data_IF_769046252202
#
_entry.id   IF_769046252202
#
_cell.length_a   1.000
_cell.length_b   1.000
_cell.length_c   1.000
_cell.angle_alpha   90.00
_cell.angle_beta   90.00
_cell.angle_gamma   90.00
#
_symmetry.space_group_name_H-M   'P 1'
#
loop_
_entity.id
_entity.type
_entity.pdbx_description
1 polymer ?
#
# COMPACT_ATOMS: atom_id res chain seq x y z
N UNK A 1 27.26 -1.23 26.78
CA UNK A 1 26.54 -0.40 27.37
C UNK A 1 25.71 0.12 25.98
N UNK A 2 24.86 0.24 26.09
CA UNK A 2 23.38 0.29 25.42
C UNK A 2 23.78 2.16 25.32
N UNK A 3 24.32 2.91 24.03
CA UNK A 3 24.07 3.83 23.51
C UNK A 3 22.41 4.51 23.95
N UNK A 4 22.15 5.55 25.00
CA UNK A 4 20.74 6.47 24.86
C UNK A 4 20.71 6.87 23.14
N UNK A 5 19.61 6.46 22.63
CA UNK A 5 18.97 7.70 21.30
C UNK A 5 18.96 9.03 22.04
N UNK A 6 19.96 9.49 20.92
CA UNK A 6 19.37 11.45 21.64
C UNK A 6 17.98 11.43 21.04
N UNK A 7 17.27 12.70 21.73
CA UNK A 7 16.34 13.44 21.72
C UNK A 7 16.62 14.00 20.12
N UNK A 8 15.05 14.49 19.46
CA UNK A 8 15.35 15.30 18.59
C UNK A 8 15.62 16.79 18.83
N UNK A 9 16.02 17.61 18.26
CA UNK A 9 16.14 19.22 17.96
C UNK A 9 14.74 19.43 18.40
N UNK A 10 14.48 20.21 19.38
CA UNK A 10 13.30 21.10 19.93
C UNK A 10 12.59 21.37 18.94
N UNK A 11 11.07 20.76 19.30
CA UNK A 11 10.34 21.28 17.94
C UNK A 11 9.44 20.12 17.25
N UNK A 12 10.42 19.22 16.82
CA UNK A 12 9.91 18.44 16.24
C UNK A 12 8.83 16.85 16.92
N UNK A 13 8.00 16.70 16.41
CA UNK A 13 7.11 15.87 16.51
C UNK A 13 8.31 14.31 15.88
N UNK A 14 7.97 13.16 16.91
CA UNK A 14 8.92 12.20 16.80
C UNK A 14 7.91 11.41 16.12
N UNK A 15 8.59 10.43 15.00
CA UNK A 15 7.87 10.14 14.07
C UNK A 15 8.51 8.46 14.51
N UNK A 16 8.23 7.24 13.80
CA UNK A 16 8.67 6.04 13.75
C UNK A 16 9.85 5.70 13.10
N UNK A 17 9.35 6.47 12.14
CA UNK A 17 10.71 6.65 11.02
C UNK A 17 12.08 7.03 11.72
N UNK A 18 11.73 8.67 12.73
CA UNK A 18 13.25 9.18 13.63
C UNK A 18 13.57 8.17 14.09
N UNK A 19 12.37 6.82 15.56
CA UNK A 19 13.12 6.03 15.86
C UNK A 19 13.91 4.84 15.22
N UNK A 20 13.64 5.01 13.72
CA UNK A 20 13.97 3.20 13.19
C UNK A 20 15.23 4.10 12.27
N UNK A 21 15.28 5.43 12.26
CA UNK A 21 16.49 6.05 11.54
C UNK A 21 18.26 5.25 11.60
N UNK A 22 18.71 4.84 12.95
CA UNK A 22 19.54 4.61 13.54
C UNK A 22 19.66 2.98 12.36
N UNK A 23 18.82 2.40 12.12
CA UNK A 23 18.58 1.12 11.46
C UNK A 23 18.12 0.73 10.18
N UNK A 24 18.02 2.39 9.18
CA UNK A 24 17.68 2.47 7.88
C UNK A 24 19.10 2.13 7.25
N UNK A 25 18.99 1.13 6.27
CA UNK A 25 19.89 0.46 5.37
C UNK A 25 20.42 2.08 4.23
N UNK A 26 21.89 1.93 4.24
CA UNK A 26 22.71 2.74 3.56
C UNK A 26 22.01 2.70 2.17
N UNK A 27 22.45 3.82 1.38
CA UNK A 27 22.22 4.10 -0.32
C UNK A 27 22.96 3.34 -0.66
N UNK A 28 24.41 2.98 -0.33
CA UNK A 28 25.78 2.28 -1.23
C UNK A 28 24.95 0.74 -0.75
N UNK A 29 24.50 0.31 0.03
CA UNK A 29 24.30 -1.04 0.53
C UNK A 29 23.15 -1.54 -0.42
N UNK A 30 22.09 -0.44 -0.47
CA UNK A 30 20.80 -0.89 -0.99
C UNK A 30 21.07 -1.16 -3.02
N UNK A 31 21.90 -0.12 -3.20
CA UNK A 31 22.70 -0.47 -4.60
C UNK A 31 23.39 -1.58 -4.71
N UNK A 32 23.93 -1.47 -4.22
CA UNK A 32 25.15 -2.89 -3.81
C UNK A 32 24.07 -4.17 -4.32
N UNK A 33 23.06 -4.18 -3.49
CA UNK A 33 22.10 -5.27 -3.34
C UNK A 33 21.22 -5.79 -4.48
N UNK A 34 20.33 -4.51 -4.76
CA UNK A 34 19.27 -4.15 -5.87
C UNK A 34 19.33 -2.90 -6.54
N UNK A 35 20.75 -2.71 -7.10
CA UNK A 35 21.28 -1.96 -8.22
C UNK A 35 20.15 -1.81 -9.19
N UNK A 36 19.24 -2.49 -10.05
CA UNK A 36 18.15 -3.43 -10.88
C UNK A 36 17.06 -2.04 -10.90
N UNK A 37 16.41 -2.42 -9.44
CA UNK A 37 15.49 -1.88 -8.90
C UNK A 37 15.79 -0.19 -8.30
N UNK A 38 17.09 0.00 -8.14
CA UNK A 38 17.43 1.21 -7.53
C UNK A 38 17.49 2.25 -8.77
N UNK A 39 18.06 1.63 -9.85
CA UNK A 39 18.64 2.76 -10.79
C UNK A 39 16.86 2.22 -12.10
N UNK A 40 15.77 1.71 -11.88
CA UNK A 40 14.56 2.31 -12.18
C UNK A 40 13.96 2.67 -11.87
N UNK A 41 13.73 2.38 -9.97
CA UNK A 41 13.01 3.60 -9.36
C UNK A 41 13.60 4.65 -9.32
N UNK A 42 14.74 5.56 -9.37
CA UNK A 42 15.49 6.57 -9.77
C UNK A 42 15.09 7.21 -11.06
N UNK A 43 14.62 6.72 -12.30
CA UNK A 43 14.75 6.21 -13.42
C UNK A 43 13.23 7.00 -13.57
N UNK A 44 12.29 6.62 -12.96
CA UNK A 44 11.12 6.98 -12.77
C UNK A 44 10.57 8.37 -11.53
N UNK A 45 11.02 8.40 -10.48
CA UNK A 45 10.79 9.15 -9.88
C UNK A 45 11.72 10.26 -9.63
N UNK A 46 12.76 10.21 -10.33
CA UNK A 46 14.39 11.32 -10.17
C UNK A 46 15.03 11.13 -8.73
N UNK A 47 14.62 10.03 -7.61
CA UNK A 47 15.14 9.83 -6.59
C UNK A 47 14.78 8.39 -6.10
N UNK A 48 15.58 8.29 -5.31
CA UNK A 48 15.51 6.56 -4.97
C UNK A 48 15.01 6.99 -3.58
N UNK A 49 13.53 6.46 -3.11
CA UNK A 49 13.34 7.06 -1.94
C UNK A 49 13.36 6.73 -0.40
N UNK A 50 13.88 7.32 0.29
CA UNK A 50 14.49 7.08 1.82
C UNK A 50 13.18 5.59 2.35
N UNK A 51 12.34 5.79 1.51
CA UNK A 51 10.92 4.20 2.84
C UNK A 51 12.17 2.76 2.09
N UNK A 52 12.71 3.23 0.93
CA UNK A 52 13.37 1.49 0.53
C UNK A 52 14.48 1.26 1.26
N UNK A 53 15.22 2.14 2.19
CA UNK A 53 16.16 2.03 3.34
C UNK A 53 15.29 1.45 4.59
N UNK A 54 14.14 1.68 4.93
CA UNK A 54 13.27 1.91 6.34
C UNK A 54 12.69 -0.27 6.02
N UNK A 55 12.51 -0.10 4.95
CA UNK A 55 11.98 -1.47 3.98
C UNK A 55 12.84 -2.69 4.46
N UNK A 56 14.04 -2.31 4.27
CA UNK A 56 15.48 -3.19 4.14
C UNK A 56 15.58 -3.48 5.31
N UNK A 57 15.18 -2.33 6.37
CA UNK A 57 15.58 -3.11 8.28
C UNK A 57 14.77 -4.86 8.27
N UNK A 58 13.70 -4.93 7.53
CA UNK A 58 13.34 -6.19 7.38
C UNK A 58 13.34 -6.64 5.89
N UNK A 59 14.04 -7.33 5.35
CA UNK A 59 14.38 -7.58 3.97
C UNK A 59 12.97 -8.23 2.90
N UNK A 60 12.24 -8.84 4.02
CA UNK A 60 10.90 -9.55 2.95
C UNK A 60 9.68 -8.21 3.11
N UNK A 61 10.15 -7.50 3.86
CA UNK A 61 9.24 -5.66 3.13
C UNK A 61 9.99 -5.25 2.07
N UNK A 62 10.65 -4.94 1.85
CA UNK A 62 11.51 -4.45 1.03
C UNK A 62 11.43 -5.29 -0.09
N UNK A 63 10.98 -6.63 -0.61
CA UNK A 63 10.51 -7.21 -1.64
C UNK A 63 9.19 -7.49 -1.86
N UNK A 64 8.54 -7.26 -0.95
CA UNK A 64 6.70 -7.00 -1.12
C UNK A 64 7.06 -5.70 -1.65
N UNK A 65 7.32 -4.33 -1.09
CA UNK A 65 7.56 -3.34 -2.08
C UNK A 65 7.91 -3.36 -3.32
N UNK A 66 9.17 -3.93 -3.44
CA UNK A 66 9.22 -3.97 -4.85
C UNK A 66 8.65 -4.45 -5.90
N UNK A 67 8.42 -5.95 -5.47
CA UNK A 67 7.16 -6.72 -6.58
C UNK A 67 6.21 -6.07 -6.78
N UNK A 68 5.22 -5.40 -5.69
CA UNK A 68 4.33 -5.31 -5.44
C UNK A 68 3.92 -3.82 -6.73
N UNK A 69 4.98 -2.72 -6.74
CA UNK A 69 4.81 -1.33 -7.46
C UNK A 69 5.04 -1.84 -8.48
N UNK A 70 6.45 -2.90 -9.84
CA UNK A 70 5.62 -2.62 -11.14
C UNK A 70 4.19 -3.68 -11.32
N UNK A 71 4.07 -4.28 -10.49
CA UNK A 71 2.94 -5.36 -10.67
C UNK A 71 1.61 -4.37 -10.52
N UNK A 72 1.15 -3.80 -9.86
CA UNK A 72 -0.13 -3.11 -9.73
C UNK A 72 0.01 -1.34 -10.35
N UNK A 73 0.78 -1.09 -10.93
CA UNK A 73 1.53 0.06 -11.73
C UNK A 73 1.29 -0.77 -13.51
N UNK A 74 1.11 -1.81 -13.48
CA UNK A 74 1.29 -2.49 -14.99
C UNK A 74 2.89 -1.81 -15.93
N UNK A 75 3.86 -1.61 -15.25
CA UNK A 75 5.16 -1.14 -15.58
C UNK A 75 5.62 -2.45 -16.16
N UNK A 76 6.21 -2.53 -17.59
CA UNK A 76 6.23 -1.83 -18.15
C UNK A 76 5.17 -1.87 -19.63
N UNK A 77 4.15 -1.92 -18.94
CA UNK A 77 2.76 -2.46 -20.10
C UNK A 77 2.31 -0.86 -20.28
N UNK A 78 1.83 -0.77 -19.14
CA UNK A 78 1.18 1.00 -19.13
C UNK A 78 2.19 2.11 -19.90
N UNK A 79 3.29 2.04 -19.60
CA UNK A 79 4.39 2.54 -20.21
C UNK A 79 4.88 2.31 -21.73
N UNK A 80 4.35 1.48 -22.17
CA UNK A 80 4.32 0.88 -23.48
C UNK A 80 3.04 0.99 -24.12
N UNK A 81 1.99 1.80 -23.78
CA UNK A 81 0.47 1.69 -24.09
C UNK A 81 -0.53 0.71 -23.82
N UNK A 82 0.12 -0.11 -23.50
CA UNK A 82 -0.77 -1.51 -23.31
C UNK A 82 -1.79 -1.63 -22.64
N UNK A 83 -1.69 -0.37 -21.87
CA UNK A 83 -2.95 -0.41 -20.21
C UNK A 83 -3.55 1.26 -20.49
N UNK A 84 -3.74 1.82 -19.20
CA UNK A 84 -4.33 3.43 -18.74
C UNK A 84 -3.18 3.95 -19.65
N UNK A 85 -2.98 5.30 -19.54
CA UNK A 85 -2.33 6.17 -19.51
C UNK A 85 -1.02 6.65 -18.57
N UNK A 86 -0.14 6.64 -18.58
CA UNK A 86 0.62 6.98 -17.50
C UNK A 86 0.20 8.34 -16.99
N UNK A 87 -0.02 9.18 -18.02
CA UNK A 87 -0.71 10.07 -16.90
C UNK A 87 -2.11 9.87 -16.34
N UNK A 88 -2.95 9.03 -16.22
CA UNK A 88 -4.13 8.84 -15.72
C UNK A 88 -3.49 7.84 -14.73
N UNK A 89 -2.68 6.71 -14.57
CA UNK A 89 -2.23 6.01 -13.83
C UNK A 89 -1.45 7.21 -12.59
N UNK A 90 -1.25 8.41 -13.05
CA UNK A 90 -0.71 9.55 -12.44
C UNK A 90 -1.31 10.29 -11.37
N UNK A 91 -2.39 10.25 -12.29
CA UNK A 91 -3.37 11.00 -11.72
C UNK A 91 -4.02 10.48 -10.90
N UNK A 92 -4.63 8.52 -10.55
CA UNK A 92 -4.90 8.18 -9.66
C UNK A 92 -4.02 8.09 -8.51
N UNK A 93 -2.78 7.72 -8.95
CA UNK A 93 -1.95 8.07 -7.31
C UNK A 93 -1.70 9.10 -6.62
N UNK A 94 -2.01 9.95 -7.49
CA UNK A 94 -2.01 11.52 -6.95
C UNK A 94 -3.06 11.65 -6.11
N UNK A 95 -4.47 11.76 -6.86
CA UNK A 95 -5.99 11.86 -6.41
C UNK A 95 -6.20 10.98 -4.66
N UNK A 96 -5.72 9.69 -5.08
CA UNK A 96 -5.88 8.83 -4.02
C UNK A 96 -4.59 8.59 -2.71
N UNK A 97 -3.57 9.49 -3.09
CA UNK A 97 -2.72 10.00 -1.93
C UNK A 97 -2.82 11.56 -1.63
N UNK A 98 -3.78 12.51 -1.42
CA UNK A 98 -4.17 13.32 -1.51
C UNK A 98 -5.32 13.02 -0.95
N UNK A 99 -6.34 12.21 -1.00
CA UNK A 99 -7.21 12.00 -0.84
C UNK A 99 -7.30 11.21 0.62
N UNK A 100 -6.51 10.55 0.72
CA UNK A 100 -5.85 9.81 2.07
C UNK A 100 -5.28 10.65 2.91
N UNK A 101 -4.60 11.90 2.48
CA UNK A 101 -4.07 12.72 3.29
C UNK A 101 -2.46 12.13 3.56
N UNK A 102 -2.25 11.40 2.82
CA UNK A 102 -0.48 11.15 2.81
C UNK A 102 0.70 11.85 2.10
N UNK A 103 1.20 13.15 2.67
CA UNK A 103 1.99 13.75 2.34
C UNK A 103 3.45 14.00 1.26
N UNK A 104 3.56 13.05 1.62
CA UNK A 104 5.15 11.85 1.74
C UNK A 104 4.48 11.01 0.22
N UNK A 105 3.32 10.65 -0.46
CA UNK A 105 3.09 9.85 -1.62
C UNK A 105 2.81 10.76 -2.35
N UNK A 106 1.78 11.85 -1.33
CA UNK A 106 1.00 12.74 -2.69
C UNK A 106 2.21 13.49 -3.73
N UNK A 107 3.31 14.46 -3.16
CA UNK A 107 4.53 14.59 -3.65
C UNK A 107 5.35 13.91 -4.53
N UNK A 108 5.79 12.31 -4.85
CA UNK A 108 6.12 11.42 -5.25
C UNK A 108 4.88 11.31 -6.22
N UNK A 109 3.82 11.24 -6.20
CA UNK A 109 3.09 10.44 -7.64
C UNK A 109 2.72 11.92 -8.24
N UNK A 110 2.56 13.07 -7.58
CA UNK A 110 1.89 14.04 -8.51
C UNK A 110 2.83 14.53 -9.89
N UNK A 111 4.42 14.00 -9.70
CA UNK A 111 5.16 13.44 -10.68
C UNK A 111 5.83 12.63 -11.27
N UNK A 112 5.33 11.52 -10.91
CA UNK A 112 5.77 9.99 -11.31
C UNK A 112 5.99 9.64 -12.87
N UNK A 113 6.52 9.42 -12.85
CA UNK A 113 7.03 9.03 -14.82
C UNK A 113 6.82 7.96 -15.42
N UNK A 114 7.62 7.90 -16.46
CA UNK A 114 7.81 6.85 -16.99
C UNK A 114 9.30 6.12 -17.04
N UNK A 115 9.59 4.43 -17.71
CA UNK A 115 10.36 4.09 -17.59
C UNK A 115 11.49 4.58 -18.99
N UNK A 116 10.59 5.65 -19.68
CA UNK A 116 11.13 5.74 -21.20
C UNK A 116 11.48 7.35 -21.03
N UNK A 117 10.18 8.06 -20.03
CA UNK A 117 10.52 9.73 -20.31
C UNK A 117 10.70 10.32 -18.97
N UNK A 118 11.22 9.44 -17.59
CA UNK A 118 11.89 9.82 -16.54
C UNK A 118 10.46 10.68 -15.86
N UNK A 119 11.16 10.98 -14.55
CA UNK A 119 9.96 11.92 -13.85
C UNK A 119 9.48 12.96 -14.32
N UNK A 120 8.04 14.06 -13.57
CA UNK A 120 7.62 15.03 -13.93
C UNK A 120 6.26 14.57 -15.31
N UNK A 121 6.26 14.36 -15.78
CA UNK A 121 5.69 13.93 -17.01
C UNK A 121 4.06 14.66 -16.64
N UNK A 122 3.35 14.41 -15.25
CA UNK A 122 1.98 15.39 -15.22
C UNK A 122 1.90 15.83 -14.20
N UNK A 123 2.79 16.42 -13.76
CA UNK A 123 2.77 17.18 -12.54
C UNK A 123 2.18 18.54 -12.51
N UNK A 124 1.92 19.38 -13.73
CA UNK A 124 1.22 20.64 -14.55
C UNK A 124 -0.06 19.79 -14.65
N UNK A 125 -0.59 19.18 -14.57
CA UNK A 125 -1.86 18.90 -14.67
C UNK A 125 -2.58 17.96 -13.81
N UNK A 126 -1.71 17.34 -12.60
CA UNK A 126 -2.17 17.05 -11.53
C UNK A 126 -2.05 17.83 -10.78
N UNK A 127 -1.88 19.25 -10.10
CA UNK A 127 -1.66 20.14 -9.57
C UNK A 127 -3.10 20.86 -9.53
N UNK A 128 -3.69 20.75 -10.91
CA UNK A 128 -5.37 21.27 -11.24
C UNK A 128 -6.02 19.98 -10.59
N UNK A 129 -5.63 18.81 -10.35
CA UNK A 129 -6.92 17.73 -10.24
C UNK A 129 -8.04 17.96 -9.01
N UNK A 130 -7.46 18.19 -8.12
CA UNK A 130 -8.08 18.52 -6.24
C UNK A 130 -9.54 19.28 -6.59
N UNK A 131 -9.18 20.09 -7.81
CA UNK A 131 -10.10 21.04 -8.07
C UNK A 131 -10.80 21.40 -9.87
N UNK A 132 -10.62 19.78 -10.23
CA UNK A 132 -10.88 19.26 -11.61
C UNK A 132 -11.91 20.16 -12.17
N UNK A 133 -13.24 20.24 -11.67
CA UNK A 133 -14.39 21.01 -11.72
C UNK A 133 -14.01 22.26 -12.24
N UNK A 134 -13.14 23.39 -11.31
CA UNK A 134 -13.33 24.78 -12.25
C UNK A 134 -11.87 24.67 -13.01
N UNK A 135 -11.70 23.99 -13.66
CA UNK A 135 -10.83 24.07 -15.01
C UNK A 135 -10.93 23.09 -16.25
N UNK A 136 -10.41 23.32 -17.56
CA UNK A 136 -10.97 22.46 -18.34
C UNK A 136 -10.22 21.61 -19.03
N UNK A 137 -8.93 20.86 -17.94
CA UNK A 137 -7.94 20.03 -18.61
C UNK A 137 -8.68 18.43 -18.14
N UNK A 138 -10.19 18.41 -17.40
CA UNK A 138 -10.27 16.78 -17.09
C UNK A 138 -11.70 16.49 -17.99
N UNK A 139 -11.46 15.84 -18.77
CA UNK A 139 -13.02 14.82 -19.49
C UNK A 139 -13.54 14.09 -18.51
N UNK A 140 -14.66 13.98 -18.83
CA UNK A 140 -15.60 12.69 -18.46
C UNK A 140 -15.15 11.66 -17.40
N UNK A 141 -14.45 11.01 -18.75
CA UNK A 141 -14.00 10.13 -17.84
C UNK A 141 -12.32 10.35 -16.96
N UNK A 142 -11.65 11.46 -16.93
CA UNK A 142 -10.76 11.72 -15.95
C UNK A 142 -11.55 11.68 -14.57
N UNK A 143 -12.93 12.58 -14.68
CA UNK A 143 -13.66 13.15 -13.86
C UNK A 143 -13.70 11.73 -12.76
N UNK A 144 -14.50 10.68 -13.60
CA UNK A 144 -15.09 9.64 -13.04
C UNK A 144 -13.63 8.31 -12.46
N UNK A 145 -12.41 8.72 -12.67
CA UNK A 145 -11.24 8.25 -12.00
C UNK A 145 -11.03 8.98 -11.04
N UNK A 146 -11.40 10.13 -11.15
CA UNK A 146 -11.50 11.17 -10.06
C UNK A 146 -12.01 10.90 -8.72
N UNK A 147 -13.50 10.73 -9.00
CA UNK A 147 -14.32 10.42 -8.14
C UNK A 147 -14.31 9.77 -7.55
N UNK A 148 -14.00 8.31 -7.82
CA UNK A 148 -13.25 6.46 -7.65
C UNK A 148 -12.26 6.73 -7.08
N UNK A 149 -11.09 7.71 -7.35
CA UNK A 149 -9.85 7.37 -6.18
C UNK A 149 -9.80 8.54 -5.20
N UNK A 150 -10.57 9.17 -5.00
CA UNK A 150 -10.79 10.10 -4.17
C UNK A 150 -12.41 9.07 -3.08
N UNK A 151 -13.22 8.77 -3.59
CA UNK A 151 -14.33 7.32 -2.72
C UNK A 151 -12.91 6.39 -2.14
N UNK A 152 -12.24 5.44 -2.91
CA UNK A 152 -11.80 4.42 -2.41
C UNK A 152 -10.51 4.58 -1.20
N UNK A 153 -9.88 6.01 -1.54
CA UNK A 153 -8.81 6.32 -0.82
C UNK A 153 -9.49 6.60 0.52
N UNK A 154 -10.30 7.10 0.96
CA UNK A 154 -11.25 7.28 2.31
C UNK A 154 -11.18 6.11 3.24
N UNK A 155 -10.83 6.36 4.13
CA UNK A 155 -11.19 5.41 5.80
C UNK A 155 -12.40 5.91 6.70
N UNK A 156 -13.22 5.34 6.80
CA UNK A 156 -14.20 3.89 5.72
C UNK A 156 -14.00 4.44 4.29
N UNK A 157 -13.89 3.31 3.23
CA UNK A 157 -14.51 3.80 1.97
C UNK A 157 -15.36 4.28 1.84
N UNK A 158 -15.42 5.14 0.63
CA UNK A 158 -16.30 5.99 0.48
C UNK A 158 -17.28 5.54 -0.72
N UNK A 159 -16.97 4.07 -1.77
CA UNK A 159 -16.80 3.38 -2.63
C UNK A 159 -18.63 3.36 -2.94
N UNK A 160 -19.16 3.41 -4.27
CA UNK A 160 -20.57 3.05 -4.11
C UNK A 160 -20.42 2.16 -5.61
N UNK A 161 -21.80 1.71 -6.11
CA UNK A 161 -22.46 1.67 -7.15
C UNK A 161 -22.22 2.29 -8.16
N UNK A 162 -22.57 3.55 -7.63
CA UNK A 162 -22.38 4.90 -9.18
C UNK A 162 -20.63 4.96 -9.60
N UNK A 163 -19.56 4.80 -8.49
CA UNK A 163 -18.55 5.32 -9.19
C UNK A 163 -17.94 4.17 -9.75
N UNK A 164 -18.67 2.84 -9.81
CA UNK A 164 -18.11 2.08 -10.76
C UNK A 164 -19.11 2.19 -11.91
N UNK A 165 -20.06 2.45 -11.99
CA UNK A 165 -21.09 2.52 -13.36
C UNK A 165 -20.51 3.88 -13.50
N UNK A 166 -19.81 4.88 -13.50
CA UNK A 166 -19.48 5.69 -13.85
C UNK A 166 -17.90 5.26 -14.73
N UNK A 167 -16.72 4.30 -14.10
CA UNK A 167 -15.71 4.13 -14.62
C UNK A 167 -16.08 2.88 -15.82
N UNK A 168 -17.24 1.90 -15.66
CA UNK A 168 -17.79 1.10 -16.16
C UNK A 168 -18.20 2.07 -18.30
N UNK A 169 -18.76 3.13 -17.79
CA UNK A 169 -19.25 4.44 -19.00
C UNK A 169 -18.25 4.70 -19.85
N UNK A 170 -16.69 4.41 -19.31
CA UNK A 170 -15.37 5.04 -20.14
C UNK A 170 -14.45 4.69 -20.07
N UNK A 171 -14.50 3.13 -19.51
CA UNK A 171 -13.15 2.61 -19.56
C UNK A 171 -13.82 0.84 -19.11
N UNK A 172 -12.91 0.23 -20.39
CA UNK A 172 -12.80 -1.59 -20.64
C UNK A 172 -13.11 -1.83 -19.10
N UNK A 173 -13.09 -2.87 -19.10
CA UNK A 173 -13.47 -3.97 -17.64
C UNK A 173 -11.32 -4.19 -17.40
N UNK A 174 -10.58 -4.02 -18.67
CA UNK A 174 -9.15 -4.34 -18.27
C UNK A 174 -8.59 -2.74 -17.56
N UNK A 175 -9.17 -1.62 -18.12
CA UNK A 175 -8.58 -0.49 -17.66
C UNK A 175 -9.12 -0.03 -16.54
N UNK A 176 -10.43 -0.67 -16.44
CA UNK A 176 -11.10 -0.63 -14.96
C UNK A 176 -10.10 -1.01 -14.03
N UNK A 177 -9.81 -2.45 -14.05
CA UNK A 177 -9.34 -3.06 -13.13
C UNK A 177 -7.31 -2.04 -12.56
N UNK A 178 -7.10 -1.85 -13.95
CA UNK A 178 -5.87 -1.30 -14.14
C UNK A 178 -5.97 -0.10 -12.99
N UNK A 179 -6.90 0.62 -13.06
CA UNK A 179 -7.26 1.57 -12.46
C UNK A 179 -7.19 1.70 -10.91
N UNK A 180 -8.40 0.89 -10.80
CA UNK A 180 -8.63 0.20 -9.10
C UNK A 180 -7.68 -0.70 -8.63
N UNK A 181 -6.28 -1.16 -9.01
CA UNK A 181 -4.73 -1.64 -8.92
C UNK A 181 -3.64 -0.75 -8.63
N UNK A 182 -3.62 0.51 -9.19
CA UNK A 182 -3.29 2.19 -8.76
C UNK A 182 -3.71 2.06 -7.32
N UNK A 183 -5.10 2.15 -7.49
CA UNK A 183 -5.63 2.75 -5.76
C UNK A 183 -5.18 2.22 -5.20
N UNK A 184 -5.48 0.52 -5.50
CA UNK A 184 -4.91 -0.33 -4.30
C UNK A 184 -3.35 -0.50 -3.80
N UNK A 185 -2.55 -0.23 -4.65
CA UNK A 185 -1.77 -0.19 -4.20
C UNK A 185 -0.53 1.40 -3.63
N UNK A 186 -1.60 2.40 -3.83
CA UNK A 186 -1.70 3.85 -2.90
C UNK A 186 -2.09 2.85 -1.14
N UNK A 187 -2.84 2.40 -0.92
CA UNK A 187 -3.75 1.41 -0.10
C UNK A 187 -2.43 0.72 0.57
N UNK A 188 -1.57 0.10 0.28
CA UNK A 188 -0.81 -0.47 0.81
C UNK A 188 0.82 1.05 1.15
N UNK A 189 1.18 1.74 0.12
CA UNK A 189 1.91 2.54 0.31
C UNK A 189 1.60 3.74 0.91
N UNK A 190 0.25 4.50 1.55
CA UNK A 190 -0.37 5.46 2.16
C UNK A 190 -0.48 4.94 3.59
N UNK A 191 -0.59 3.96 3.81
CA UNK A 191 -0.61 2.92 5.27
C UNK A 191 0.87 3.11 5.92
N UNK A 192 1.56 2.27 5.01
CA UNK A 192 3.19 2.69 5.52
C UNK A 192 3.82 3.77 5.42
N UNK A 193 3.47 4.86 4.51
CA UNK A 193 4.22 6.08 5.09
C UNK A 193 3.83 7.10 5.76
N UNK A 194 2.70 6.86 5.76
CA UNK A 194 1.77 7.94 6.97
C UNK A 194 1.85 7.27 8.25
N UNK A 195 2.37 5.68 9.05
CA UNK A 195 2.44 5.27 9.79
C UNK A 195 3.62 5.22 10.55
N UNK A 196 4.48 5.30 9.44
CA UNK A 196 5.88 5.63 9.85
C UNK A 196 6.49 7.08 10.21
N UNK A 197 4.94 8.05 9.76
CA UNK A 197 5.59 9.22 9.48
C UNK A 197 7.06 9.74 8.41
N UNK A 198 7.21 9.08 7.19
CA UNK A 198 8.41 9.26 5.98
C UNK A 198 8.64 10.87 5.85
N UNK A 199 9.64 11.09 6.11
CA UNK A 199 10.53 12.31 5.99
C UNK A 199 10.34 12.20 4.29
N UNK A 200 10.25 13.32 3.60
CA UNK A 200 10.59 13.67 2.28
C UNK A 200 11.68 13.67 1.81
N UNK A 201 12.62 13.38 1.00
CA UNK A 201 13.93 13.60 0.02
C UNK A 201 13.62 15.08 -0.26
N UNK A 202 14.85 16.05 -0.29
CA UNK A 202 14.78 17.17 -0.64
C UNK A 202 14.05 17.52 -1.96
N UNK A 203 14.85 16.90 -2.88
CA UNK A 203 14.53 17.05 -4.31
C UNK A 203 12.59 17.20 -4.55
N UNK A 204 12.58 16.13 -4.30
CA UNK A 204 10.84 16.10 -3.76
C UNK A 204 10.10 17.03 -3.21
N UNK A 205 10.38 17.45 -1.85
CA UNK A 205 9.98 18.33 -1.05
C UNK A 205 9.97 20.13 -1.89
N UNK A 206 11.22 19.98 -2.45
CA UNK A 206 11.13 21.42 -3.54
C UNK A 206 10.31 21.34 -4.88
N UNK A 207 10.26 20.63 -5.42
CA UNK A 207 9.14 20.33 -6.51
C UNK A 207 7.80 20.06 -5.75
N UNK A 208 7.23 20.01 -4.75
CA UNK A 208 6.05 19.58 -4.21
C UNK A 208 5.41 20.86 -3.66
N UNK A 209 7.07 21.97 -2.94
CA UNK A 209 6.34 22.84 -2.13
C UNK A 209 6.56 24.21 -3.83
N UNK A 210 7.30 23.71 -4.81
CA UNK A 210 6.83 25.03 -5.84
C UNK A 210 5.05 24.67 -6.68
N UNK A 211 4.90 23.37 -7.03
CA UNK A 211 3.91 23.19 -7.74
C UNK A 211 2.72 22.39 -7.09
N UNK A 212 2.42 21.73 -5.72
CA UNK A 212 1.39 21.22 -4.84
C UNK A 212 0.73 22.56 -3.65
N UNK A 213 1.59 23.40 -3.25
CA UNK A 213 1.53 24.43 -2.65
C UNK A 213 -0.11 25.28 -3.16
N UNK A 214 -0.19 25.62 -4.18
CA UNK A 214 -1.73 26.26 -4.39
C UNK A 214 -2.54 25.48 -4.11
N UNK A 215 -2.59 24.37 -3.88
CA UNK A 215 -3.69 23.10 -3.54
C UNK A 215 -4.02 22.74 -2.22
N UNK A 216 -3.32 23.27 -1.37
CA UNK A 216 -3.28 23.07 0.03
C UNK A 216 -2.70 22.29 0.24
N UNK A 217 -1.77 21.13 -0.48
CA UNK A 217 -0.60 20.69 -0.32
C UNK A 217 0.40 21.25 0.97
N UNK A 218 0.43 20.91 2.11
CA UNK A 218 1.97 20.83 2.90
C UNK A 218 3.01 19.73 2.71
N UNK A 219 4.20 19.72 3.36
CA UNK A 219 4.78 18.81 3.77
C UNK A 219 4.53 17.85 5.18
N UNK A 220 4.89 16.43 4.98
CA UNK A 220 4.52 16.09 6.68
C UNK A 220 5.38 16.44 7.09
N UNK A 221 4.89 15.09 8.40
CA UNK A 221 5.81 15.96 9.31
C UNK A 221 7.20 15.96 9.37
N UNK A 222 8.07 16.91 9.83
CA UNK A 222 9.38 17.67 9.99
C UNK A 222 10.52 16.95 8.82
N UNK A 223 10.96 17.94 7.78
CA UNK A 223 11.65 17.71 7.37
C UNK A 223 13.20 17.39 8.01
N UNK A 224 14.18 17.01 7.66
CA UNK A 224 15.34 17.10 8.69
C UNK A 224 16.52 17.46 7.60
N UNK A 225 16.69 18.52 7.24
CA UNK A 225 18.26 18.88 6.61
C UNK A 225 19.05 17.93 6.68
N UNK A 226 19.46 18.37 7.63
CA UNK A 226 21.08 17.45 8.36
C UNK A 226 21.00 16.27 8.04
N UNK A 227 19.37 15.41 7.92
CA UNK A 227 19.90 13.77 7.89
C UNK A 227 19.75 13.66 6.12
N UNK A 228 18.98 14.35 5.34
CA UNK A 228 18.62 14.14 4.05
C UNK A 228 20.10 14.30 3.25
N UNK A 229 20.66 15.51 3.72
CA UNK A 229 22.00 15.75 3.33
C UNK A 229 23.29 14.55 2.59
N UNK A 230 23.21 14.26 4.51
CA UNK A 230 24.00 12.84 4.12
C UNK A 230 23.70 11.84 3.35
N UNK A 231 22.25 11.63 3.24
CA UNK A 231 21.86 11.03 2.15
C UNK A 231 22.39 11.39 0.37
N UNK A 232 21.88 13.02 0.22
CA UNK A 232 22.17 13.20 -1.05
C UNK A 232 23.31 13.30 -1.58
N UNK A 233 24.20 13.51 -0.40
CA UNK A 233 25.80 12.60 -0.73
C UNK A 233 26.21 11.47 -0.72
N UNK A 234 25.51 10.31 -0.33
CA UNK A 234 25.82 9.46 -0.73
C UNK A 234 25.36 8.74 -1.57
N UNK A 235 24.16 9.72 -2.19
CA UNK A 235 23.22 9.32 -3.60
C UNK A 235 24.57 9.94 -4.56
N UNK A 236 25.29 10.69 -4.56
CA UNK A 236 26.49 10.61 -5.87
C UNK A 236 27.66 10.14 -5.76
N UNK A 237 27.80 9.29 -4.60
CA UNK A 237 28.61 8.08 -4.99
C UNK A 237 27.55 7.21 -5.58
N UNK A 238 26.50 7.12 -5.81
CA UNK A 238 25.92 5.95 -6.01
C UNK A 238 25.15 5.83 -7.34
N UNK A 239 24.96 7.33 -8.21
CA UNK A 239 23.84 8.39 -9.25
C UNK A 239 25.05 7.68 -10.10
N UNK A 240 24.51 6.90 -11.24
CA UNK A 240 24.91 6.77 -12.68
C UNK A 240 24.78 7.82 -13.24
N UNK A 241 23.58 8.87 -12.88
CA UNK A 241 23.17 9.75 -13.89
C UNK A 241 21.85 10.02 -14.11
N UNK A 242 21.21 10.75 -14.21
CA UNK A 242 19.55 11.09 -14.37
C UNK A 242 19.06 10.54 -15.68
N UNK A 243 19.43 9.75 -15.99
CA UNK A 243 18.77 8.95 -17.29
C UNK A 243 19.52 7.97 -17.63
N UNK A 244 18.91 6.61 -17.53
CA UNK A 244 19.30 5.53 -18.28
C UNK A 244 19.39 5.68 -19.91
N UNK A 245 21.09 5.27 -20.21
CA UNK A 245 20.82 5.21 -21.88
C UNK A 245 20.29 3.91 -22.51
N UNK A 246 19.85 3.40 -23.31
CA UNK A 246 19.12 2.92 -23.86
C UNK A 246 20.33 1.57 -23.11
N UNK A 247 21.24 1.23 -23.47
CA UNK A 247 22.13 -0.20 -22.69
C UNK A 247 21.42 -0.38 -21.44
N UNK A 248 21.89 0.81 -20.79
CA UNK A 248 21.57 0.64 -19.33
C UNK A 248 20.29 0.46 -18.89
N UNK A 249 19.03 1.07 -19.68
CA UNK A 249 18.05 0.67 -19.48
C UNK A 249 17.69 -1.21 -19.77
N UNK A 250 18.12 -1.44 -20.85
CA UNK A 250 17.61 -3.22 -21.18
C UNK A 250 18.33 -3.78 -19.71
N UNK A 251 19.93 -3.36 -19.54
CA UNK A 251 20.36 -3.97 -18.57
C UNK A 251 19.69 -4.21 -17.31
N UNK A 252 19.18 -3.00 -17.11
CA UNK A 252 17.57 -2.53 -15.76
C UNK A 252 16.88 -3.77 -15.53
N UNK A 253 16.18 -3.50 -16.50
CA UNK A 253 14.97 -4.17 -17.20
C UNK A 253 14.93 -5.99 -16.78
N UNK A 254 16.26 -5.74 -17.71
CA UNK A 254 16.93 -7.54 -17.37
C UNK A 254 17.27 -8.03 -16.08
N UNK A 255 17.48 -7.21 -15.33
CA UNK A 255 18.09 -7.35 -14.01
C UNK A 255 16.56 -7.53 -13.11
N UNK A 256 15.62 -6.40 -13.10
CA UNK A 256 14.27 -6.37 -12.49
C UNK A 256 13.85 -8.02 -12.88
N UNK A 257 13.37 -8.18 -13.97
CA UNK A 257 12.68 -10.01 -14.50
C UNK A 257 13.39 -10.81 -13.64
N UNK A 258 14.83 -10.38 -13.61
CA UNK A 258 15.48 -11.66 -12.61
C UNK A 258 15.08 -11.63 -11.04
N UNK A 259 15.21 -10.25 -10.80
CA UNK A 259 14.98 -9.99 -9.13
C UNK A 259 13.63 -10.41 -9.05
N UNK A 260 12.72 -10.27 -9.82
CA UNK A 260 11.11 -10.74 -9.74
C UNK A 260 10.82 -12.07 -9.93
N UNK A 261 11.83 -12.71 -10.68
CA UNK A 261 11.58 -14.53 -10.88
C UNK A 261 12.24 -14.83 -9.21
N UNK A 262 13.35 -14.44 -8.64
CA UNK A 262 13.84 -14.77 -7.26
C UNK A 262 12.82 -14.25 -6.39
N UNK A 263 12.36 -13.73 -6.24
CA UNK A 263 11.27 -12.71 -5.06
C UNK A 263 9.89 -13.55 -5.23
N UNK A 264 9.29 -14.22 -6.18
CA UNK A 264 8.28 -14.38 -6.44
C UNK A 264 8.34 -16.56 -6.25
N UNK A 265 9.76 -16.89 -6.09
CA UNK A 265 10.15 -17.89 -6.49
C UNK A 265 8.95 -19.11 -5.89
N UNK A 266 8.61 -18.62 -4.12
CA UNK A 266 7.74 -19.65 -3.89
C UNK A 266 6.23 -19.96 -3.61
N UNK A 267 5.68 -18.56 -5.01
CA UNK A 267 4.78 -18.35 -5.38
C UNK A 267 4.13 -19.25 -6.75
N UNK A 268 3.12 -19.96 -6.73
CA UNK A 268 3.24 -20.60 -7.98
C UNK A 268 2.86 -19.82 -8.69
N UNK A 269 2.85 -19.92 -10.20
CA UNK A 269 2.87 -19.01 -11.83
C UNK A 269 2.15 -19.91 -12.51
N UNK A 270 0.59 -20.56 -12.02
CA UNK A 270 -0.73 -20.57 -12.90
C UNK A 270 -1.46 -20.28 -11.97
N UNK A 271 -2.40 -19.93 -12.28
CA UNK A 271 -4.44 -19.78 -11.71
C UNK A 271 -4.34 -20.75 -10.94
N UNK A 272 -4.76 -22.17 -11.14
CA UNK A 272 -5.19 -23.52 -10.22
C UNK A 272 -4.16 -23.72 -8.96
N UNK A 273 -2.95 -23.69 -9.61
CA UNK A 273 -2.03 -24.24 -8.62
C UNK A 273 -1.75 -22.78 -7.26
N UNK A 274 -1.70 -22.05 -7.79
CA UNK A 274 -2.25 -20.01 -6.94
C UNK A 274 -3.19 -20.21 -5.78
N UNK A 275 -4.61 -20.89 -6.81
CA UNK A 275 -5.67 -21.44 -6.04
C UNK A 275 -5.34 -22.65 -4.77
N UNK A 276 -4.64 -23.61 -5.19
CA UNK A 276 -4.35 -24.85 -4.59
C UNK A 276 -3.43 -24.13 -3.49
N UNK A 277 -2.36 -23.66 -3.60
CA UNK A 277 -1.65 -22.39 -2.25
C UNK A 277 -2.14 -21.58 -1.55
N UNK A 278 -3.08 -21.03 -1.95
CA UNK A 278 -4.06 -20.37 -0.90
C UNK A 278 -4.61 -21.41 -0.34
N UNK A 279 -5.28 -22.30 -0.46
CA UNK A 279 -6.65 -23.27 0.43
C UNK A 279 -5.20 -24.01 1.57
N UNK A 280 -4.20 -24.22 0.76
CA UNK A 280 -3.67 -24.79 2.09
C UNK A 280 -3.18 -24.37 2.42
N UNK A 281 -2.65 -22.75 2.56
CA UNK A 281 -2.10 -21.66 3.47
C UNK A 281 -2.93 -21.10 4.45
N UNK A 282 -3.79 -20.66 3.68
CA UNK A 282 -5.00 -19.75 4.36
C UNK A 282 -6.40 -21.12 4.91
N UNK A 283 -6.52 -22.12 4.25
CA UNK A 283 -7.65 -22.85 4.68
C UNK A 283 -9.04 -22.11 4.20
N UNK A 284 -8.99 -21.64 3.20
CA UNK A 284 -9.42 -21.00 2.20
C UNK A 284 -8.97 -20.30 1.14
N UNK A 285 -10.29 -20.24 0.30
CA UNK A 285 -9.90 -19.25 -1.22
C UNK A 285 -10.56 -17.84 -1.12
N UNK A 286 -9.99 -16.96 -0.89
CA UNK A 286 -10.39 -15.64 -0.78
C UNK A 286 -11.04 -15.02 -2.60
N UNK A 287 -12.52 -14.91 -2.06
CA UNK A 287 -13.26 -14.63 -3.40
C UNK A 287 -12.72 -13.34 -4.52
N UNK A 288 -11.94 -12.65 -3.57
CA UNK A 288 -11.52 -11.56 -3.97
C UNK A 288 -10.27 -11.79 -5.33
N UNK A 289 -9.37 -12.59 -4.76
CA UNK A 289 -8.41 -13.21 -5.17
C UNK A 289 -8.62 -13.81 -7.19
N UNK A 290 -9.97 -14.59 -6.79
CA UNK A 290 -10.14 -15.44 -8.08
C UNK A 290 -10.79 -14.08 -9.14
N UNK A 291 -11.70 -13.21 -8.22
CA UNK A 291 -11.77 -12.05 -9.63
C UNK A 291 -10.43 -11.67 -10.68
N UNK A 292 -9.56 -11.74 -9.68
CA UNK A 292 -7.70 -10.95 -10.88
C UNK A 292 -8.00 -11.46 -11.67
N UNK A 293 -8.12 -10.34 -13.06
CA UNK A 293 -7.77 -11.30 -14.38
C UNK A 293 -6.27 -11.82 -14.20
N UNK A 294 -5.50 -10.85 -14.40
CA UNK A 294 -3.76 -11.16 -14.30
C UNK A 294 -2.74 -12.05 -13.49
N UNK A 295 -2.74 -13.09 -13.92
CA UNK A 295 -1.75 -14.30 -13.32
C UNK A 295 -0.33 -13.58 -12.24
N UNK A 296 0.13 -12.42 -12.77
CA UNK A 296 1.32 -11.85 -12.15
C UNK A 296 0.69 -10.93 -10.99
N UNK A 297 -0.59 -10.47 -10.74
CA UNK A 297 -1.42 -9.61 -10.01
C UNK A 297 -1.65 -10.78 -8.86
N UNK A 298 -1.94 -11.96 -9.69
CA UNK A 298 -3.03 -12.99 -8.46
C UNK A 298 -1.36 -13.32 -7.60
N UNK A 299 -0.10 -13.62 -8.38
CA UNK A 299 1.07 -13.69 -7.35
C UNK A 299 1.42 -13.21 -6.35
N UNK A 300 1.24 -11.52 -6.98
CA UNK A 300 1.42 -10.80 -5.99
C UNK A 300 0.72 -10.73 -5.10
N UNK A 301 -0.55 -10.79 -5.13
CA UNK A 301 -1.61 -11.14 -3.77
C UNK A 301 -1.13 -12.14 -3.06
N UNK A 302 -0.92 -13.37 -3.84
CA UNK A 302 -0.87 -14.53 -2.90
C UNK A 302 0.81 -14.42 -2.15
N UNK A 303 2.01 -13.64 -2.52
CA UNK A 303 2.67 -13.25 -2.37
C UNK A 303 2.63 -12.66 -0.87
N UNK A 304 2.23 -11.34 -0.79
CA UNK A 304 1.76 -10.60 0.28
C UNK A 304 0.54 -11.74 1.50
N UNK A 305 -0.72 -12.34 1.16
CA UNK A 305 -1.10 -13.43 2.01
C UNK A 305 -0.54 -14.16 2.54
N UNK A 306 0.51 -14.54 1.76
CA UNK A 306 0.77 -16.45 2.08
C UNK A 306 2.39 -16.08 2.78
N UNK A 307 3.73 -15.08 2.06
CA UNK A 307 4.61 -14.83 2.74
C UNK A 307 4.91 -13.69 3.64
N UNK A 308 4.32 -12.42 4.19
CA UNK A 308 3.83 -11.90 4.30
C UNK A 308 3.08 -11.96 6.18
N UNK A 309 1.85 -12.29 5.78
CA UNK A 309 1.02 -12.59 6.76
C UNK A 309 1.01 -14.12 7.18
N UNK A 310 1.04 -14.77 6.39
CA UNK A 310 0.87 -16.32 7.13
C UNK A 310 2.37 -17.03 7.15
N UNK A 311 3.35 -16.39 6.93
CA UNK A 311 4.42 -16.72 7.35
C UNK A 311 5.11 -16.35 8.55
N UNK A 312 6.29 -17.96 9.36
CA UNK A 312 6.62 -17.69 10.47
C UNK A 312 7.55 -16.83 10.72
N UNK A 313 8.36 -16.80 9.39
CA UNK A 313 9.88 -16.69 9.26
C UNK A 313 10.09 -15.28 9.68
N UNK A 314 9.20 -13.92 10.44
CA UNK A 314 9.45 -12.70 10.86
C UNK A 314 9.65 -13.05 12.81
N UNK A 315 9.76 -11.78 13.30
CA UNK A 315 9.21 -12.10 14.41
C UNK A 315 8.17 -11.74 15.35
N UNK A 316 7.34 -11.19 14.34
CA UNK A 316 5.86 -10.91 14.63
C UNK A 316 4.92 -12.64 14.59
N UNK A 317 4.80 -12.69 15.62
CA UNK A 317 3.60 -14.22 15.65
C UNK A 317 2.39 -14.30 14.32
N UNK A 318 2.74 -14.69 13.76
CA UNK A 318 1.05 -15.01 12.53
C UNK A 318 -0.12 -14.33 13.37
N UNK A 319 -0.89 -14.96 14.30
CA UNK A 319 -2.30 -14.34 14.50
C UNK A 319 -2.20 -13.33 15.43
N UNK A 320 -0.89 -12.58 15.63
CA UNK A 320 -0.57 -11.03 15.87
C UNK A 320 -0.77 -10.41 14.51
N UNK A 321 -0.16 -10.72 13.58
CA UNK A 321 -0.01 -10.24 12.53
C UNK A 321 -1.97 -10.34 11.97
N UNK A 322 -2.33 -11.34 11.90
CA UNK A 322 -4.13 -11.48 11.60
C UNK A 322 -4.92 -10.59 12.89
N UNK A 323 -4.63 -10.35 13.76
CA UNK A 323 -5.04 -10.07 14.53
C UNK A 323 -4.53 -8.49 14.68
N UNK A 324 -4.07 -7.53 14.24
CA UNK A 324 -3.47 -6.18 14.25
C UNK A 324 -4.57 -5.77 12.60
N UNK A 325 -4.11 -6.98 11.29
CA UNK A 325 -5.35 -6.75 10.67
C UNK A 325 -7.02 -6.67 10.69
N UNK A 326 -7.22 -7.58 11.34
CA UNK A 326 -8.82 -7.51 11.99
C UNK A 326 -9.06 -6.00 12.60
N UNK A 327 -8.05 -5.92 13.73
CA UNK A 327 -8.66 -4.39 14.67
C UNK A 327 -8.64 -3.28 12.97
N UNK A 328 -7.81 -2.90 11.90
CA UNK A 328 -7.74 -2.50 11.14
C UNK A 328 -9.00 -2.38 10.08
N UNK A 329 -9.50 -3.49 10.25
CA UNK A 329 -10.87 -4.06 8.97
C UNK A 329 -12.10 -3.69 9.97
N UNK A 330 -11.61 -3.51 11.10
CA UNK A 330 -12.88 -3.24 12.00
C UNK A 330 -12.95 -1.53 11.77
N UNK A 331 -11.63 -0.77 12.06
CA UNK A 331 -11.38 0.49 11.86
C UNK A 331 -12.08 1.05 10.45
N UNK A 332 -11.72 0.44 9.39
CA UNK A 332 -12.30 0.45 8.47
C UNK A 332 -13.41 0.41 7.45
N UNK A 333 -14.02 -0.70 8.16
CA UNK A 333 -15.79 -0.66 8.40
C UNK A 333 -15.55 -1.99 6.94
N UNK A 334 -14.54 -2.85 6.97
CA UNK A 334 -14.45 -4.03 6.05
C UNK A 334 -15.12 -5.22 6.70
N UNK A 335 -16.23 -5.30 6.57
CA UNK A 335 -16.80 -6.60 7.10
C UNK A 335 -16.09 -8.32 6.73
N UNK A 336 -15.81 -7.67 5.27
CA UNK A 336 -15.14 -9.24 4.00
C UNK A 336 -13.78 -9.52 5.09
N UNK A 337 -12.90 -8.37 5.49
CA UNK A 337 -11.87 -8.44 5.79
C UNK A 337 -11.79 -8.61 7.18
N UNK A 338 -12.72 -8.21 7.86
CA UNK A 338 -12.90 -8.43 9.35
C UNK A 338 -13.00 -10.12 9.69
N UNK A 339 -14.36 -10.66 8.69
CA UNK A 339 -13.96 -11.85 8.79
C UNK A 339 -12.79 -13.11 8.62
N UNK A 340 -12.30 -12.11 7.33
CA UNK A 340 -11.12 -13.48 6.96
C UNK A 340 -9.74 -13.02 8.08
N UNK A 341 -9.53 -12.06 8.36
CA UNK A 341 -8.37 -11.74 9.61
C UNK A 341 -9.02 -12.53 10.73
N UNK A 342 -9.99 -12.17 11.44
CA UNK A 342 -10.79 -13.26 12.55
C UNK A 342 -10.56 -14.72 12.70
N UNK A 343 -10.77 -15.32 11.31
CA UNK A 343 -10.49 -16.46 11.28
C UNK A 343 -8.90 -16.87 11.09
N UNK A 344 -8.39 -16.27 10.50
CA UNK A 344 -7.02 -16.76 10.13
C UNK A 344 -6.20 -16.47 11.48
N UNK A 345 -6.56 -15.35 12.15
CA UNK A 345 -5.84 -15.18 13.41
C UNK A 345 -6.19 -16.28 14.82
N UNK A 346 -7.69 -16.54 14.31
CA UNK A 346 -8.09 -17.61 15.39
C UNK A 346 -7.12 -19.20 15.02
N UNK A 347 -7.46 -19.29 13.79
CA UNK A 347 -6.44 -20.75 13.13
C UNK A 347 -5.07 -20.40 13.59
N UNK A 348 -4.31 -19.33 13.81
CA UNK A 348 -2.55 -19.64 13.94
C UNK A 348 -2.97 -19.12 15.69
N UNK A 349 -3.69 -19.40 16.10
CA UNK A 349 -3.58 -19.85 17.71
C UNK A 349 -4.30 -18.61 18.67
N UNK A 350 -4.56 -17.41 17.95
CA UNK A 350 -5.38 -16.35 18.80
C UNK A 350 -6.83 -17.54 19.43
N UNK A 351 -7.32 -16.67 20.51
CA UNK A 351 -8.80 -16.69 20.73
C UNK A 351 -9.71 -15.50 20.81
N UNK A 352 -10.65 -16.10 20.39
CA UNK A 352 -12.29 -15.18 20.53
C UNK A 352 -12.02 -14.30 21.20
N UNK A 353 -11.63 -14.62 22.77
CA UNK A 353 -11.52 -13.21 23.82
C UNK A 353 -10.57 -12.23 23.42
N UNK A 354 -9.43 -12.78 22.93
CA UNK A 354 -8.54 -11.90 22.73
C UNK A 354 -8.65 -11.05 21.23
N UNK A 355 -8.99 -11.50 20.42
CA UNK A 355 -9.35 -10.76 19.78
C UNK A 355 -10.68 -9.42 19.58
N UNK A 356 -11.83 -10.21 20.67
CA UNK A 356 -12.63 -8.84 21.12
C UNK A 356 -11.94 -8.15 21.86
N UNK A 357 -10.82 -8.52 22.94
CA UNK A 357 -10.23 -7.01 23.87
C UNK A 357 -9.40 -6.50 22.82
N UNK A 358 -8.99 -6.87 22.13
CA UNK A 358 -8.02 -6.08 20.62
C UNK A 358 -8.63 -4.73 20.04
N UNK A 359 -9.90 -4.97 19.72
CA UNK A 359 -10.98 -3.74 19.91
C UNK A 359 -11.30 -2.64 20.43
N UNK A 360 -11.07 -2.82 21.51
CA UNK A 360 -11.35 -1.68 22.72
C UNK A 360 -9.81 -1.70 23.20
N UNK A 361 -9.56 -0.19 22.73
CA UNK A 361 -7.99 0.60 23.71
C UNK A 361 -8.28 -0.11 24.76
N UNK A 362 -7.11 -0.63 25.90
CA UNK A 362 -7.55 -1.14 27.23
C UNK A 362 -6.24 0.14 27.84
N UNK A 363 -5.96 -0.59 29.04
CA UNK A 363 -5.10 0.17 29.93
C UNK A 363 -3.82 -0.80 30.18
N UNK A 364 -4.20 -2.53 29.54
CA UNK A 364 -3.34 -3.02 29.48
C UNK A 364 -1.76 -2.46 29.13
N UNK A 365 -0.71 -3.13 29.48
CA UNK A 365 0.58 -3.11 29.14
C UNK A 365 0.85 -4.49 28.80
N UNK A 366 2.30 -4.16 27.49
CA UNK A 366 2.59 -5.40 27.59
C UNK A 366 2.93 -5.68 25.60
N UNK A 367 3.53 -6.57 25.18
CA UNK A 367 3.49 -6.79 23.62
C UNK A 367 2.58 -6.54 22.61
N UNK A 368 1.75 -7.25 22.91
CA UNK A 368 0.38 -7.52 21.89
C UNK A 368 0.04 -5.94 22.43
N UNK A 369 -0.47 -5.28 23.71
CA UNK A 369 -1.82 -4.60 24.15
C UNK A 369 -0.80 -2.92 23.26
N UNK A 370 0.42 -2.69 23.32
CA UNK A 370 1.15 -1.67 21.96
C UNK A 370 1.43 -1.70 20.60
N UNK A 371 1.22 -3.37 19.93
CA UNK A 371 0.84 -3.93 19.08
C UNK A 371 -0.33 -3.01 18.74
N UNK A 372 -1.31 -3.46 19.35
CA UNK A 372 -2.94 -3.36 19.46
C UNK A 372 -3.33 -1.57 19.01
N UNK A 373 -2.61 -1.28 20.51
CA UNK A 373 -2.54 0.47 20.22
C UNK A 373 -2.03 0.96 19.12
N UNK A 374 -1.12 0.62 18.55
CA UNK A 374 -0.51 0.92 17.42
C UNK A 374 -1.46 0.98 15.73
N UNK A 375 -1.99 -0.27 15.80
CA UNK A 375 -2.91 -0.49 14.92
C UNK A 375 -4.10 0.46 14.69
N UNK A 376 -4.91 0.47 15.82
CA UNK A 376 -5.75 1.42 16.32
C UNK A 376 -5.59 3.28 15.39
N UNK A 377 -4.30 3.39 15.82
CA UNK A 377 -3.80 4.41 15.38
C UNK A 377 -3.47 4.21 13.62
N UNK A 378 -2.38 3.18 13.27
CA UNK A 378 -1.82 3.67 12.10
C UNK A 378 -3.35 2.68 11.14
N UNK A 379 -4.29 2.32 11.56
CA UNK A 379 -5.38 2.03 10.52
C UNK A 379 -6.06 3.05 9.68
N UNK A 380 -6.31 4.15 10.44
CA UNK A 380 -7.36 5.56 9.81
C UNK A 380 -5.88 6.49 9.19
N UNK A 381 -6.68 7.54 8.76
CA UNK A 381 -6.25 8.46 7.74
C UNK A 381 -6.98 9.43 7.95
N UNK A 382 -5.71 10.59 8.31
CA UNK A 382 -4.55 10.49 8.75
C UNK A 382 -4.06 9.66 9.43
N UNK A 383 -2.92 8.64 9.58
CA UNK A 383 -2.49 8.30 11.34
C UNK A 383 -2.15 9.17 12.38
N UNK A 384 -2.66 8.44 13.64
CA UNK A 384 -2.44 9.26 14.78
C UNK A 384 -1.51 8.56 15.51
N UNK A 385 -0.34 8.35 15.04
CA UNK A 385 0.85 7.41 16.01
C UNK A 385 1.77 8.93 16.52
N UNK A 386 1.51 8.58 18.48
CA UNK A 386 2.11 9.60 18.81
C UNK A 386 3.60 8.70 19.43
N UNK A 387 4.17 9.78 20.21
CA UNK A 387 5.16 9.52 21.63
C UNK A 387 4.61 8.17 22.04
N UNK A 388 3.42 7.97 22.52
CA UNK A 388 2.66 6.90 23.57
C UNK A 388 3.15 5.39 22.86
N UNK A 389 2.50 5.69 20.84
CA UNK A 389 2.53 4.32 20.43
C UNK A 389 4.18 3.44 19.72
N UNK A 390 4.61 4.95 19.51
CA UNK A 390 6.63 4.89 19.49
C UNK A 390 6.94 3.89 20.41
N UNK A 391 6.97 4.95 21.66
CA UNK A 391 7.29 4.02 22.89
C UNK A 391 7.02 2.60 23.21
N UNK A 392 5.43 2.28 22.74
CA UNK A 392 5.23 0.80 23.35
C UNK A 392 5.80 0.09 22.42
N UNK A 393 5.71 0.62 21.10
CA UNK A 393 6.10 -0.74 19.75
C UNK A 393 7.72 -0.80 20.10
N UNK A 394 8.59 0.22 19.87
CA UNK A 394 10.07 0.58 20.62
C UNK A 394 10.74 -0.65 22.24
N UNK A 395 9.22 -0.24 22.93
CA UNK A 395 9.89 -0.82 24.14
C UNK A 395 9.95 -2.79 23.95
N UNK A 396 8.99 -3.16 23.06
CA UNK A 396 8.55 -4.69 22.76
C UNK A 396 9.27 -5.12 21.71
N UNK A 397 9.24 -4.60 20.39
CA UNK A 397 9.52 -4.59 19.17
C UNK A 397 10.98 -5.03 18.45
N UNK A 398 11.61 -5.62 17.62
CA UNK A 398 13.01 -5.05 17.53
C UNK A 398 12.57 -4.43 15.87
N UNK A 399 13.30 -3.35 15.20
CA UNK A 399 13.35 -2.46 14.36
C UNK A 399 12.49 -3.34 13.51
N UNK A 400 12.87 -4.31 13.11
CA UNK A 400 12.72 -5.41 11.92
C UNK A 400 10.72 -6.21 12.34
N UNK A 401 11.01 -6.23 13.67
CA UNK A 401 9.56 -6.74 14.18
C UNK A 401 8.62 -5.18 14.00
N UNK A 402 9.34 -4.17 14.14
CA UNK A 402 8.23 -2.92 13.90
C UNK A 402 7.66 -2.56 11.72
N UNK A 403 8.70 -2.63 11.17
CA UNK A 403 8.62 -2.79 10.02
C UNK A 403 7.70 -3.91 9.84
N UNK A 404 8.04 -5.17 10.31
CA UNK A 404 6.73 -6.49 9.89
C UNK A 404 5.46 -6.05 10.36
N UNK A 405 5.05 -5.29 11.52
CA UNK A 405 3.68 -5.21 11.70
C UNK A 405 3.51 -3.90 10.84
N UNK A 406 4.00 -2.77 10.78
CA UNK A 406 3.99 -1.86 9.30
C UNK A 406 3.06 -2.16 8.29
N UNK A 407 4.41 -3.49 7.60
CA UNK A 407 3.98 -4.01 6.34
C UNK A 407 2.30 -5.02 7.05
N UNK A 408 2.36 -5.57 8.17
CA UNK A 408 1.08 -6.61 8.01
C UNK A 408 -0.34 -5.45 7.59
N UNK A 409 -0.21 -3.96 8.66
CA UNK A 409 -1.34 -3.11 8.07
C UNK A 409 -1.46 -2.40 7.09
N UNK A 410 -0.45 -2.85 6.17
CA UNK A 410 -0.24 -2.03 5.01
C UNK A 410 -0.93 -2.78 3.90
N UNK A 411 -0.87 -4.13 4.23
CA UNK A 411 -1.17 -5.17 3.11
C UNK A 411 -2.81 -4.96 3.56
N UNK A 412 -3.19 -4.75 4.65
CA UNK A 412 -4.57 -4.50 4.93
C UNK A 412 -5.38 -3.61 4.38
N UNK A 413 -4.46 -2.17 4.78
CA UNK A 413 -4.76 -0.88 3.24
C UNK A 413 -4.92 -1.17 1.72
N UNK A 414 -3.91 -1.93 1.42
CA UNK A 414 -4.01 -2.71 -0.02
C UNK A 414 -5.60 -3.28 -0.35
N UNK A 415 -5.38 -4.40 0.50
CA UNK A 415 -6.34 -4.93 0.54
C UNK A 415 -8.11 -4.60 1.02
N UNK A 416 -8.12 -3.59 1.70
CA UNK A 416 -9.60 -2.86 1.85
C UNK A 416 -9.84 -1.82 0.86
N UNK A 417 -9.00 -1.50 -0.13
CA UNK A 417 -9.52 -0.73 -1.63
C UNK A 417 -9.82 -1.41 -2.47
N UNK A 418 -8.81 -2.91 -2.30
CA UNK A 418 -9.35 -3.49 -3.16
C UNK A 418 -10.99 -4.43 -3.46
N UNK A 419 -11.19 -4.75 -2.11
CA UNK A 419 -12.07 -5.27 -1.78
C UNK A 419 -13.30 -4.30 -1.41
N UNK A 420 -13.38 -2.83 -1.05
CA UNK A 420 -14.61 -2.02 -1.01
C UNK A 420 -14.94 -1.88 -2.54
N UNK A 421 -13.58 -2.18 -2.96
CA UNK A 421 -14.27 -1.87 -5.13
C UNK A 421 -14.94 -2.89 -5.11
N UNK A 422 -14.58 -4.43 -5.10
CA UNK A 422 -15.45 -5.54 -5.74
C UNK A 422 -15.65 -5.87 -4.46
N UNK A 423 -17.22 -5.45 -3.68
CA UNK A 423 -17.35 -6.31 -2.83
C UNK A 423 -18.23 -7.07 -3.56
N UNK A 424 -18.33 -8.45 -2.50
CA UNK A 424 -19.05 -9.82 -2.72
C UNK A 424 -19.89 -9.69 -1.71
N UNK A 425 -21.44 -10.43 -1.77
CA UNK A 425 -22.06 -10.68 -1.18
C UNK A 425 -22.09 -11.93 -0.41
N UNK A 426 -21.10 -12.99 -0.53
CA UNK A 426 -21.54 -14.12 0.68
C UNK A 426 -19.28 -14.45 1.11
N UNK A 427 -19.60 -14.82 2.08
CA UNK A 427 -18.37 -14.82 2.31
C UNK A 427 -17.97 -16.74 1.80
N UNK A 428 -17.03 -16.95 1.24
CA UNK A 428 -16.74 -18.36 1.80
C UNK A 428 -17.14 -19.40 2.37
N UNK A 429 -17.15 -20.87 1.88
CA UNK A 429 -17.87 -21.56 2.91
C UNK A 429 -17.21 -21.34 4.60
N UNK A 430 -15.70 -21.61 4.53
CA UNK A 430 -15.19 -21.74 5.71
C UNK A 430 -15.32 -20.98 6.43
N UNK A 431 -15.36 -19.38 6.20
CA UNK A 431 -15.39 -18.17 6.53
C UNK A 431 -17.01 -18.24 7.08
N UNK A 432 -18.30 -18.55 5.96
CA UNK A 432 -19.33 -18.32 6.79
C UNK A 432 -19.54 -19.49 8.02
N UNK A 433 -18.79 -20.83 8.18
CA UNK A 433 -19.36 -21.35 8.93
C UNK A 433 -18.48 -20.52 10.74
N UNK A 434 -17.10 -20.57 10.19
CA UNK A 434 -17.06 -19.39 11.34
C UNK A 434 -17.68 -18.09 11.43
N UNK A 435 -18.34 -17.22 11.27
CA UNK A 435 -19.01 -16.30 11.27
C UNK A 435 -19.96 -17.29 12.01
N UNK A 436 -21.22 -17.93 11.36
CA UNK A 436 -22.00 -18.65 12.54
C UNK A 436 -21.49 -19.03 14.04
N UNK A 437 -20.08 -19.41 13.94
CA UNK A 437 -19.80 -19.91 15.07
C UNK A 437 -19.85 -18.49 16.43
N UNK A 438 -18.75 -17.70 15.76
CA UNK A 438 -17.63 -16.42 16.43
C UNK A 438 -18.19 -15.36 16.25
N UNK A 439 -19.33 -15.02 15.41
CA UNK A 439 -19.56 -13.68 14.58
C UNK A 439 -20.18 -12.80 15.74
N UNK A 440 -21.20 -13.57 16.66
CA UNK A 440 -21.73 -12.74 17.72
C UNK A 440 -20.63 -11.63 19.04
N UNK A 441 -19.52 -12.85 19.30
CA UNK A 441 -18.74 -12.47 19.92
C UNK A 441 -17.74 -11.51 19.84
N UNK A 442 -17.21 -11.70 18.50
CA UNK A 442 -16.34 -11.18 17.52
C UNK A 442 -16.92 -9.69 16.75
N UNK A 443 -18.66 -9.45 16.91
CA UNK A 443 -19.40 -8.55 16.06
C UNK A 443 -18.96 -8.60 14.27
N UNK A 444 -19.10 -9.51 14.21
CA UNK A 444 -18.66 -9.99 12.62
C UNK A 444 -20.62 -9.56 11.74
N UNK A 445 -20.42 -9.22 10.77
CA UNK A 445 -21.93 -9.32 9.96
C UNK A 445 -22.04 -10.63 9.88
N UNK A 446 -22.97 -10.99 9.40
CA UNK A 446 -23.85 -12.45 9.45
C UNK A 446 -23.44 -12.56 7.69
N UNK A 447 -23.09 -11.66 6.56
CA UNK A 447 -23.24 -11.26 5.57
C UNK A 447 -21.95 -10.42 5.40
N UNK A 448 -21.12 -10.29 4.40
CA UNK A 448 -19.87 -9.44 3.97
C UNK A 448 -20.52 -8.30 3.53
N UNK A 449 -22.07 -8.58 2.43
CA UNK A 449 -22.25 -7.00 1.85
C UNK A 449 -23.76 -7.38 1.53
N UNK A 450 -25.10 -6.74 1.08
CA UNK A 450 -25.92 -6.81 0.71
C UNK A 450 -26.35 -5.86 -0.37
N UNK A 451 -26.24 -5.84 -1.49
CA UNK A 451 -26.39 -5.78 -2.49
C UNK A 451 -27.25 -6.27 -3.94
N UNK A 452 -27.41 -7.29 -3.49
CA UNK A 452 -28.88 -8.69 -3.90
C UNK A 452 -28.47 -8.71 -5.66
N UNK A 453 -27.71 -7.73 -6.07
CA UNK A 453 -27.23 -8.06 -7.42
C UNK A 453 -25.82 -7.41 -7.60
N UNK A 454 -25.13 -8.44 -8.59
CA UNK A 454 -23.61 -8.06 -8.39
C UNK A 454 -23.31 -6.67 -9.32
N UNK A 455 -22.73 -5.70 -8.55
CA UNK A 455 -21.92 -4.41 -9.32
C UNK A 455 -21.31 -4.85 -10.57
N UNK A 456 -20.79 -6.46 -10.80
CA UNK A 456 -20.24 -6.68 -11.83
C UNK A 456 -21.20 -6.58 -13.26
N UNK A 457 -22.00 -7.38 -12.91
CA UNK A 457 -23.27 -7.76 -14.00
C UNK A 457 -24.09 -6.24 -14.37
N UNK A 458 -23.74 -5.20 -13.21
CA UNK A 458 -24.21 -3.90 -13.83
C UNK A 458 -23.58 -2.91 -14.38
N UNK A 459 -21.89 -3.42 -13.66
CA UNK A 459 -21.04 -2.56 -14.89
C UNK A 459 -21.03 -3.34 -16.42
N UNK A 460 -21.07 -4.38 -16.29
CA UNK A 460 -21.14 -5.04 -17.64
C UNK A 460 -22.02 -4.53 -18.67
N UNK A 461 -23.61 -4.81 -18.18
CA UNK A 461 -24.65 -3.76 -19.09
C UNK A 461 -24.17 -2.79 -19.29
N UNK A 462 -23.68 -1.72 -18.25
CA UNK A 462 -23.38 -0.26 -18.92
C UNK A 462 -22.24 -0.76 -19.87
N UNK A 463 -20.96 -1.25 -20.15
CA UNK A 463 -20.31 -0.96 -21.02
C UNK A 463 -21.21 -1.71 -22.35
N UNK A 464 -21.85 -2.70 -22.36
CA UNK A 464 -22.71 -3.53 -23.69
C UNK A 464 -23.80 -2.21 -24.20
N UNK A 465 -24.24 -1.06 -23.26
CA UNK A 465 -24.89 0.10 -23.93
C UNK A 465 -23.93 1.27 -24.41
N UNK A 466 -22.71 1.16 -24.03
CA UNK A 466 -22.06 1.92 -24.02
C UNK A 466 -20.97 2.15 -25.37
N UNK A 467 -20.57 0.76 -25.29
CA UNK A 467 -20.49 0.26 -26.69
C UNK A 467 -21.27 0.12 -28.10
#
# INVERSE_FOLDING_TARGET
MGTKVETPLSGSKPTLEFALRPHAISRSELVDRYRPVMMMVRQILGVVPHAMSYFEIWPPAFTTYSVLVPSLLDIPRCDLGRGISPDLRSLVLYIASRSYGCSYCSAHSAGVGTVFRGPGGSLERNKQALDAKSCDLFGAADIAAINYATAVAKIPSEVTLEHRLDLARYYSETHEEAIVLAATLMGFLNCAMDSLGMVLEWRILEIAQQYLTPSDWQPGQNYDEAFDRDIIEADKETDDGEKLGPLALARTMAGIIAYDRGALAGIAGRPGKIYEQLRASLGFLPHYVERIERVSTQRVFTHCLVERLQSDAGSVPVWLKHALCFVAAKKSKNPLLAAHFAFLAIRAGATAKRLASALTPGDDEGRDAAAFAFAHVAAISPAAVTRKEIAGLTSFFTPAGIIEIVVALSVHGMLNRYTSTYPVDNYEPEIAAFVAQHGAVLGLEAQPYTHGTSWDEQCAKVRLTAA
#
